data_IF_220700993247
#
_entry.id   IF_220700993247
#
_cell.length_a   1.000
_cell.length_b   1.000
_cell.length_c   1.000
_cell.angle_alpha   90.00
_cell.angle_beta   90.00
_cell.angle_gamma   90.00
#
_symmetry.space_group_name_H-M   'P 1'
#
loop_
_entity.id
_entity.type
_entity.pdbx_description
1 polymer ?
#
# COMPACT_ATOMS: atom_id res chain seq x y z
N UNK A 1 -80.21 61.48 -15.33
CA UNK A 1 -79.76 60.36 -16.33
C UNK A 1 -79.07 59.97 -17.16
N UNK A 2 -78.47 60.97 -17.89
CA UNK A 2 -76.77 60.46 -19.15
C UNK A 2 -75.50 60.62 -18.14
N UNK A 3 -75.56 61.14 -17.37
CA UNK A 3 -74.17 61.34 -16.42
C UNK A 3 -73.70 60.17 -15.38
N UNK A 4 -75.05 59.57 -14.47
CA UNK A 4 -74.75 58.43 -13.93
C UNK A 4 -74.32 57.21 -14.98
N UNK A 5 -74.12 57.21 -16.01
CA UNK A 5 -74.37 55.94 -16.78
C UNK A 5 -72.62 56.13 -17.63
N UNK A 6 -72.20 57.32 -17.89
CA UNK A 6 -70.84 57.65 -17.90
C UNK A 6 -70.04 57.03 -16.41
N UNK A 7 -70.25 57.59 -15.46
CA UNK A 7 -70.12 57.14 -14.12
C UNK A 7 -69.57 55.48 -14.05
N UNK A 8 -70.58 54.75 -14.33
CA UNK A 8 -70.51 53.54 -13.91
C UNK A 8 -69.74 53.11 -15.80
N UNK A 9 -69.47 53.14 -16.30
CA UNK A 9 -68.85 53.15 -17.70
C UNK A 9 -67.28 53.05 -17.22
N UNK A 10 -67.48 54.28 -16.78
CA UNK A 10 -65.52 54.66 -16.02
C UNK A 10 -65.67 53.97 -15.21
N UNK A 11 -66.15 53.77 -14.22
CA UNK A 11 -65.70 52.35 -13.20
C UNK A 11 -65.79 51.19 -13.47
N UNK A 12 -66.53 50.37 -14.65
CA UNK A 12 -66.49 49.35 -14.96
C UNK A 12 -65.52 48.97 -16.05
N UNK A 13 -64.84 50.14 -16.62
CA UNK A 13 -63.49 50.59 -17.08
C UNK A 13 -62.58 50.54 -16.74
N UNK A 14 -62.72 50.72 -15.35
CA UNK A 14 -61.36 50.85 -14.07
C UNK A 14 -61.43 49.60 -13.11
N UNK A 15 -62.12 49.04 -13.21
CA UNK A 15 -62.36 47.59 -12.98
C UNK A 15 -62.03 46.34 -13.53
N UNK A 16 -62.45 46.48 -14.99
CA UNK A 16 -61.15 45.82 -15.95
C UNK A 16 -60.46 45.62 -15.65
N UNK A 17 -59.92 47.01 -15.92
CA UNK A 17 -58.36 47.38 -16.04
C UNK A 17 -57.45 46.31 -14.68
N UNK A 18 -58.40 47.15 -13.61
CA UNK A 18 -57.63 46.34 -12.25
C UNK A 18 -57.61 44.37 -12.59
N UNK A 19 -58.88 44.09 -12.85
CA UNK A 19 -58.91 42.32 -13.23
C UNK A 19 -57.92 42.35 -14.31
N UNK A 20 -58.04 42.87 -15.29
CA UNK A 20 -56.43 42.60 -15.99
C UNK A 20 -55.21 42.60 -15.65
N UNK A 21 -54.55 43.81 -14.76
CA UNK A 21 -53.60 43.96 -14.14
C UNK A 21 -53.45 42.74 -12.64
N UNK A 22 -54.51 42.47 -12.24
CA UNK A 22 -54.14 41.50 -11.79
C UNK A 22 -54.33 40.21 -11.96
N UNK A 23 -54.81 39.60 -13.09
CA UNK A 23 -54.60 38.11 -14.20
C UNK A 23 -53.29 38.48 -14.56
N UNK A 24 -52.53 39.82 -15.13
CA UNK A 24 -51.54 39.73 -15.61
C UNK A 24 -50.17 39.51 -14.73
N UNK A 25 -50.38 39.16 -13.12
CA UNK A 25 -49.26 38.84 -12.13
C UNK A 25 -47.72 39.55 -12.81
N UNK A 26 -47.79 41.38 -12.47
CA UNK A 26 -46.71 42.18 -12.61
C UNK A 26 -45.31 41.72 -12.03
N UNK A 27 -45.64 41.22 -10.60
CA UNK A 27 -44.73 40.88 -9.72
C UNK A 27 -43.92 39.12 -9.54
N UNK A 28 -42.58 39.66 -9.23
CA UNK A 28 -41.71 38.05 -9.34
C UNK A 28 -41.50 38.00 -8.42
N UNK A 29 -40.84 37.16 -7.48
CA UNK A 29 -39.96 36.96 -6.41
C UNK A 29 -39.37 36.41 -6.31
N UNK A 30 -37.55 36.64 -6.30
CA UNK A 30 -36.41 36.00 -6.51
C UNK A 30 -36.28 35.27 -4.94
N UNK A 31 -35.91 34.34 -5.01
CA UNK A 31 -35.43 33.59 -3.58
C UNK A 31 -34.21 33.47 -3.33
N UNK A 32 -33.64 33.60 -1.92
CA UNK A 32 -32.58 33.38 -1.12
C UNK A 32 -31.94 32.03 -2.00
N UNK A 33 -30.61 32.29 -2.51
CA UNK A 33 -30.28 30.96 -2.95
C UNK A 33 -30.68 30.72 -4.70
N UNK A 34 -31.69 32.03 -5.67
CA UNK A 34 -31.81 31.75 -6.67
C UNK A 34 -31.34 32.72 -7.54
N UNK A 35 -31.17 32.91 -8.88
CA UNK A 35 -31.27 34.01 -9.27
C UNK A 35 -32.22 34.11 -11.12
N UNK A 36 -32.26 35.27 -11.04
CA UNK A 36 -33.60 35.18 -12.14
C UNK A 36 -33.21 35.75 -13.69
N UNK A 37 -33.63 35.64 -14.67
CA UNK A 37 -33.13 36.22 -15.78
C UNK A 37 -34.23 36.32 -16.62
N UNK A 38 -34.42 37.70 -17.12
CA UNK A 38 -35.82 38.35 -17.71
C UNK A 38 -35.33 38.47 -18.92
N UNK A 39 -36.39 38.00 -19.64
CA UNK A 39 -35.62 38.09 -21.55
C UNK A 39 -37.42 38.69 -21.96
N UNK A 40 -37.35 39.23 -23.14
CA UNK A 40 -38.53 39.86 -23.53
C UNK A 40 -38.00 39.76 -25.05
N UNK A 41 -39.19 38.70 -25.66
CA UNK A 41 -39.49 38.58 -26.84
C UNK A 41 -38.53 37.18 -27.21
N UNK A 42 -37.67 36.52 -26.10
CA UNK A 42 -36.44 35.94 -26.19
C UNK A 42 -35.02 36.55 -25.87
N UNK A 43 -34.88 37.88 -26.19
CA UNK A 43 -33.96 38.93 -25.55
C UNK A 43 -33.43 38.77 -24.48
N UNK A 44 -32.26 38.59 -24.03
CA UNK A 44 -31.81 38.98 -22.65
C UNK A 44 -32.08 40.86 -22.04
N UNK A 45 -33.26 41.20 -21.17
CA UNK A 45 -32.95 42.22 -21.18
C UNK A 45 -32.31 42.24 -19.52
N UNK A 46 -32.08 41.60 -19.18
CA UNK A 46 -31.10 41.89 -17.90
C UNK A 46 -31.07 40.65 -16.59
N UNK A 47 -30.00 40.23 -15.57
CA UNK A 47 -30.31 39.13 -14.77
C UNK A 47 -30.73 39.97 -13.30
N UNK A 48 -31.04 39.57 -12.49
CA UNK A 48 -30.99 39.14 -11.23
C UNK A 48 -30.34 38.80 -9.98
N UNK A 49 -29.70 39.28 -9.58
CA UNK A 49 -28.79 37.71 -8.50
C UNK A 49 -29.10 38.40 -7.17
N UNK A 50 -29.54 39.09 -6.85
CA UNK A 50 -30.24 39.68 -5.39
C UNK A 50 -31.75 39.15 -5.15
N UNK A 51 -31.89 38.47 -3.74
CA UNK A 51 -33.08 38.17 -3.74
C UNK A 51 -33.93 39.43 -3.48
N UNK A 52 -35.45 39.41 -4.02
CA UNK A 52 -36.38 40.36 -3.63
C UNK A 52 -37.48 40.44 -4.73
N UNK A 53 -38.28 41.24 -4.51
CA UNK A 53 -39.62 41.57 -5.38
C UNK A 53 -39.43 42.48 -6.74
N UNK A 54 -39.44 42.15 -7.79
CA UNK A 54 -39.09 42.57 -8.73
C UNK A 54 -40.26 42.83 -9.75
N UNK A 55 -40.49 43.34 -10.75
CA UNK A 55 -41.42 43.96 -11.76
C UNK A 55 -41.26 43.37 -12.94
N UNK A 56 -42.11 42.61 -13.52
CA UNK A 56 -41.85 41.94 -15.37
C UNK A 56 -43.55 42.74 -15.75
N UNK A 57 -42.96 42.79 -17.20
CA UNK A 57 -43.90 43.06 -18.17
C UNK A 57 -44.60 42.04 -18.43
N UNK A 58 -46.03 41.94 -17.77
CA UNK A 58 -46.65 41.25 -17.90
C UNK A 58 -47.13 40.54 -19.93
N UNK A 59 -47.34 39.52 -19.95
CA UNK A 59 -47.55 39.04 -21.45
C UNK A 59 -46.16 39.38 -22.49
N UNK A 60 -45.40 39.56 -22.24
CA UNK A 60 -43.98 39.83 -23.37
C UNK A 60 -42.64 39.53 -22.04
N UNK A 61 -42.44 39.94 -21.04
CA UNK A 61 -41.25 39.67 -20.56
C UNK A 61 -41.64 37.97 -19.54
N UNK A 62 -40.41 37.27 -20.15
CA UNK A 62 -40.40 35.71 -19.59
C UNK A 62 -39.56 35.33 -18.52
N UNK A 63 -39.87 35.11 -17.39
CA UNK A 63 -38.68 35.16 -16.00
C UNK A 63 -38.09 33.90 -15.58
N UNK A 64 -37.11 32.92 -16.13
CA UNK A 64 -36.36 32.29 -16.19
C UNK A 64 -35.28 31.93 -15.01
N UNK A 65 -35.74 30.69 -13.78
CA UNK A 65 -34.88 30.85 -12.37
C UNK A 65 -34.03 29.81 -12.73
N UNK A 66 -32.69 30.17 -12.25
CA UNK A 66 -31.43 29.38 -12.11
C UNK A 66 -30.93 29.40 -10.28
N UNK A 67 -30.28 28.29 -10.04
CA UNK A 67 -29.80 27.87 -8.77
C UNK A 67 -28.56 28.82 -9.23
N UNK A 68 -28.13 29.58 -7.87
CA UNK A 68 -26.94 30.03 -7.25
C UNK A 68 -26.21 29.47 -6.96
N UNK A 69 -26.38 28.22 -6.06
CA UNK A 69 -25.19 27.47 -5.42
C UNK A 69 -24.69 26.80 -5.93
N UNK A 70 -23.67 26.02 -5.89
CA UNK A 70 -22.36 25.15 -6.19
C UNK A 70 -23.60 23.58 -6.84
N UNK A 71 -23.19 23.32 -7.76
CA UNK A 71 -23.87 22.21 -8.37
C UNK A 71 -23.01 21.41 -8.48
N UNK A 72 -23.53 20.02 -8.18
CA UNK A 72 -22.49 18.64 -8.42
C UNK A 72 -22.82 17.81 -10.02
N UNK A 73 -21.34 17.84 -10.75
CA UNK A 73 -21.88 17.59 -11.69
C UNK A 73 -20.97 16.31 -11.73
N UNK A 74 -21.58 14.43 -11.91
CA UNK A 74 -21.07 13.41 -11.71
C UNK A 74 -20.78 12.60 -12.81
N UNK A 75 -19.83 12.71 -13.80
CA UNK A 75 -19.62 11.88 -15.34
C UNK A 75 -19.69 10.50 -15.28
N UNK A 76 -19.80 10.24 -16.45
CA UNK A 76 -19.65 8.76 -16.86
C UNK A 76 -18.43 8.02 -16.70
N UNK A 77 -18.44 7.05 -16.57
CA UNK A 77 -17.41 5.95 -16.95
C UNK A 77 -16.38 5.89 -17.79
N UNK A 78 -15.46 6.27 -18.29
CA UNK A 78 -14.65 6.60 -19.25
C UNK A 78 -13.27 5.72 -19.76
N UNK A 79 -13.37 5.12 -20.92
CA UNK A 79 -12.28 4.28 -20.87
C UNK A 79 -10.95 5.16 -21.18
N UNK A 80 -10.00 5.39 -20.73
CA UNK A 80 -9.18 6.72 -21.15
C UNK A 80 -7.55 5.46 -21.58
N UNK A 81 -7.08 5.47 -22.06
CA UNK A 81 -5.64 4.89 -22.79
C UNK A 81 -3.95 6.44 -21.66
N UNK A 82 -3.39 6.00 -20.77
CA UNK A 82 -2.66 6.94 -20.42
C UNK A 82 -1.24 7.23 -21.43
N UNK A 83 -0.38 8.15 -21.55
CA UNK A 83 0.71 8.28 -21.77
C UNK A 83 1.51 6.40 -22.13
N UNK A 84 1.35 5.20 -21.10
CA UNK A 84 2.30 4.39 -21.27
C UNK A 84 1.23 3.26 -22.47
N UNK A 85 0.23 3.83 -22.95
CA UNK A 85 -0.75 2.83 -23.64
C UNK A 85 -1.45 2.14 -22.83
N UNK A 86 -1.57 2.09 -21.19
CA UNK A 86 -2.62 1.49 -20.29
C UNK A 86 -3.91 2.15 -20.40
N UNK A 87 -5.37 1.38 -20.56
CA UNK A 87 -6.65 1.97 -20.49
C UNK A 87 -6.84 1.70 -18.70
N UNK A 88 -7.59 2.45 -18.58
CA UNK A 88 -7.96 2.79 -17.12
C UNK A 88 -9.51 3.33 -17.05
N UNK A 89 -10.16 2.95 -16.65
CA UNK A 89 -11.76 3.75 -16.60
C UNK A 89 -11.28 4.74 -15.42
N UNK A 90 -11.70 6.06 -15.60
CA UNK A 90 -11.63 6.76 -14.50
C UNK A 90 -13.55 7.40 -14.67
N UNK A 91 -13.65 7.28 -13.57
CA UNK A 91 -14.84 8.40 -13.15
C UNK A 91 -14.97 9.77 -12.41
N UNK A 92 -15.05 10.73 -13.18
CA UNK A 92 -15.24 12.34 -12.42
C UNK A 92 -16.17 12.61 -11.96
N UNK A 93 -15.97 13.28 -10.85
CA UNK A 93 -16.98 14.66 -10.26
C UNK A 93 -16.37 15.66 -10.63
N UNK A 94 -17.34 16.60 -10.47
CA UNK A 94 -16.85 18.16 -10.99
C UNK A 94 -17.97 18.83 -9.62
N UNK A 95 -17.90 20.04 -9.34
CA UNK A 95 -18.19 21.36 -8.74
C UNK A 95 -18.33 22.56 -9.64
N UNK A 96 -19.58 22.88 -10.01
CA UNK A 96 -19.80 24.41 -10.82
C UNK A 96 -20.79 25.31 -10.06
N UNK A 97 -20.86 26.21 -10.61
CA UNK A 97 -21.93 27.13 -10.63
C UNK A 97 -22.13 28.35 -11.56
N UNK A 98 -23.50 28.61 -11.40
CA UNK A 98 -23.16 29.64 -12.72
C UNK A 98 -22.80 31.24 -11.78
N UNK A 99 -22.04 31.87 -12.90
CA UNK A 99 -21.35 32.81 -11.91
C UNK A 99 -22.42 34.00 -12.97
N UNK A 100 -22.61 33.94 -14.55
CA UNK A 100 -22.67 35.00 -15.16
C UNK A 100 -24.09 34.37 -15.59
N UNK A 101 -25.79 34.48 -15.40
CA UNK A 101 -27.04 33.90 -15.66
C UNK A 101 -27.48 34.89 -16.85
N UNK A 102 -26.65 35.83 -17.53
CA UNK A 102 -27.15 36.29 -18.66
C UNK A 102 -26.56 35.23 -19.94
N UNK A 103 -25.05 35.58 -19.40
CA UNK A 103 -24.10 34.35 -20.84
C UNK A 103 -24.57 32.91 -20.62
N UNK A 104 -25.27 32.52 -19.39
CA UNK A 104 -25.48 31.38 -19.44
C UNK A 104 -26.83 30.70 -19.84
N UNK A 105 -28.11 32.14 -19.63
CA UNK A 105 -28.86 31.92 -20.55
C UNK A 105 -29.11 32.17 -22.11
N UNK A 106 -28.23 32.45 -22.67
CA UNK A 106 -27.85 32.90 -24.40
C UNK A 106 -27.22 31.65 -24.57
N UNK A 107 -26.41 30.96 -23.96
CA UNK A 107 -25.58 29.81 -24.60
C UNK A 107 -26.48 28.53 -24.13
N UNK A 108 -27.16 28.12 -22.91
CA UNK A 108 -28.12 26.65 -22.49
C UNK A 108 -29.77 26.79 -22.64
N UNK A 109 -30.08 28.36 -22.28
CA UNK A 109 -31.51 28.54 -21.35
C UNK A 109 -32.06 27.36 -20.25
N UNK A 110 -31.49 25.75 -20.78
CA UNK A 110 -32.01 24.81 -19.39
C UNK A 110 -31.26 24.69 -18.65
N UNK A 111 -30.63 24.15 -18.05
CA UNK A 111 -29.77 23.42 -17.05
C UNK A 111 -29.56 22.11 -17.56
N UNK A 112 -30.25 21.09 -17.99
CA UNK A 112 -29.87 19.93 -18.82
C UNK A 112 -28.90 19.85 -19.77
N UNK A 113 -29.59 21.17 -21.04
CA UNK A 113 -28.36 21.66 -21.80
C UNK A 113 -26.67 22.34 -21.46
N UNK A 114 -27.03 22.64 -20.28
CA UNK A 114 -25.79 23.13 -19.77
C UNK A 114 -24.80 22.04 -19.28
N UNK A 115 -25.91 20.79 -18.59
CA UNK A 115 -25.06 19.67 -17.97
C UNK A 115 -24.19 18.99 -18.96
N UNK A 116 -25.46 18.68 -20.19
CA UNK A 116 -24.37 17.61 -21.22
C UNK A 116 -23.39 18.20 -21.92
N UNK A 117 -23.23 19.72 -21.69
CA UNK A 117 -22.68 20.42 -22.51
C UNK A 117 -20.77 20.72 -21.44
N UNK A 118 -20.89 20.38 -20.31
CA UNK A 118 -20.38 20.49 -19.02
C UNK A 118 -19.82 19.04 -19.08
N UNK A 119 -20.60 18.14 -19.25
CA UNK A 119 -20.27 16.74 -19.52
C UNK A 119 -18.95 16.73 -20.29
N UNK A 120 -19.85 16.94 -21.58
CA UNK A 120 -18.47 17.07 -22.84
C UNK A 120 -17.33 17.11 -22.62
N UNK A 121 -16.77 18.91 -21.89
CA UNK A 121 -15.89 19.21 -21.90
C UNK A 121 -15.11 18.91 -20.58
N UNK A 122 -15.60 18.45 -19.42
CA UNK A 122 -14.95 17.74 -18.37
C UNK A 122 -14.47 16.76 -18.50
N UNK A 123 -15.09 15.56 -19.80
CA UNK A 123 -14.56 14.39 -20.36
C UNK A 123 -13.36 14.63 -20.88
N UNK A 124 -13.59 15.60 -22.07
CA UNK A 124 -12.88 15.52 -23.18
C UNK A 124 -11.24 16.41 -22.38
N UNK A 125 -11.27 17.40 -21.47
CA UNK A 125 -10.01 17.95 -20.50
C UNK A 125 -9.85 16.98 -20.04
N UNK A 126 -10.37 15.72 -19.27
CA UNK A 126 -10.07 14.52 -18.31
C UNK A 126 -9.31 13.72 -19.16
N UNK A 127 -9.90 13.16 -20.31
CA UNK A 127 -9.15 12.51 -21.49
C UNK A 127 -7.94 13.01 -22.15
N UNK A 128 -7.68 14.12 -22.44
CA UNK A 128 -6.39 15.27 -22.82
C UNK A 128 -5.32 14.74 -21.91
N UNK A 129 -5.93 14.91 -20.66
CA UNK A 129 -4.17 15.64 -19.32
C UNK A 129 -4.18 13.98 -18.94
N UNK A 130 -5.09 12.97 -18.77
CA UNK A 130 -4.54 11.99 -18.79
C UNK A 130 -3.73 10.88 -20.17
N UNK A 131 -4.09 11.10 -20.69
CA UNK A 131 -3.18 10.66 -22.48
C UNK A 131 -2.06 10.84 -22.36
N UNK A 132 -2.01 12.22 -22.04
CA UNK A 132 -0.65 12.97 -21.90
C UNK A 132 0.34 12.75 -20.58
N UNK A 133 -0.24 12.26 -19.69
CA UNK A 133 0.59 11.87 -18.13
C UNK A 133 0.79 10.18 -18.07
N UNK A 134 1.37 9.91 -17.21
CA UNK A 134 1.70 8.55 -16.91
C UNK A 134 1.03 8.13 -15.29
N UNK A 135 0.40 6.88 -15.49
CA UNK A 135 -0.37 6.12 -14.56
C UNK A 135 0.02 6.43 -13.01
N UNK A 136 1.02 6.27 -13.13
CA UNK A 136 1.52 7.25 -11.78
C UNK A 136 1.53 8.36 -11.50
N UNK A 137 1.66 8.92 -11.72
CA UNK A 137 1.40 10.58 -11.76
C UNK A 137 -0.49 10.59 -11.15
N UNK A 138 -1.15 10.34 -11.87
CA UNK A 138 -2.74 10.48 -11.98
C UNK A 138 -3.16 9.88 -10.34
N UNK A 139 -2.49 8.71 -10.30
CA UNK A 139 -3.13 7.73 -9.09
C UNK A 139 -2.15 7.97 -8.00
N UNK A 140 -0.93 8.93 -7.96
CA UNK A 140 -0.24 9.05 -6.47
C UNK A 140 -0.16 11.01 -6.47
N UNK A 141 -0.21 11.56 -5.28
CA UNK A 141 -0.38 12.57 -5.10
C UNK A 141 1.06 13.26 -5.09
N UNK A 142 2.18 12.51 -3.95
CA UNK A 142 3.42 12.63 -3.67
C UNK A 142 4.56 11.67 -3.78
N UNK A 143 5.73 11.34 -3.25
CA UNK A 143 6.75 10.89 -3.59
C UNK A 143 7.01 9.85 -1.95
N UNK A 144 5.77 9.91 -1.05
CA UNK A 144 6.13 9.71 0.04
C UNK A 144 6.64 7.90 0.50
N UNK A 145 6.41 7.54 -0.53
CA UNK A 145 6.70 6.04 -0.59
C UNK A 145 7.74 5.71 -1.16
N UNK A 146 8.53 6.40 -1.70
CA UNK A 146 9.97 6.78 -2.33
C UNK A 146 10.44 6.73 -1.01
N UNK A 147 10.23 8.12 -0.53
CA UNK A 147 11.21 8.42 0.67
C UNK A 147 11.15 7.61 1.83
N UNK A 148 9.45 6.82 2.09
CA UNK A 148 9.46 5.80 3.01
C UNK A 148 10.51 4.41 2.78
N UNK A 149 10.41 4.24 1.78
CA UNK A 149 11.53 3.40 1.42
C UNK A 149 13.29 3.48 1.39
N UNK A 150 13.77 4.29 1.39
CA UNK A 150 14.76 5.08 1.78
C UNK A 150 15.20 4.90 2.75
N UNK A 151 14.49 5.39 3.80
CA UNK A 151 14.03 5.20 5.77
C UNK A 151 14.36 3.56 5.82
N UNK A 152 13.59 3.31 5.66
CA UNK A 152 13.76 1.37 6.10
C UNK A 152 15.39 0.77 5.68
N UNK A 153 15.60 1.36 4.34
CA UNK A 153 17.11 0.64 4.02
C UNK A 153 18.08 1.30 4.65
N UNK A 154 18.03 2.36 5.53
CA UNK A 154 18.88 2.73 6.20
C UNK A 154 18.86 2.14 7.49
N UNK A 155 17.84 1.86 8.07
CA UNK A 155 17.68 1.42 9.62
C UNK A 155 17.86 0.10 9.34
N UNK A 156 17.84 -0.61 8.07
CA UNK A 156 18.14 -2.09 7.87
C UNK A 156 19.81 -2.58 8.24
N UNK A 157 20.63 -1.28 7.57
CA UNK A 157 21.96 -1.79 7.75
C UNK A 157 22.66 -1.17 8.99
N UNK A 158 22.08 -1.01 9.68
CA UNK A 158 22.23 -1.05 11.40
C UNK A 158 21.97 -2.24 12.13
N UNK A 159 21.07 -2.94 11.31
CA UNK A 159 21.22 -4.65 12.17
C UNK A 159 22.17 -5.48 11.37
N UNK A 160 22.88 -5.19 11.57
CA UNK A 160 24.33 -6.11 11.10
C UNK A 160 24.89 -6.98 9.49
N UNK A 161 25.90 -6.93 9.62
CA UNK A 161 25.93 -7.47 7.88
C UNK A 161 25.07 -8.59 7.52
N UNK A 162 24.66 -9.52 8.06
CA UNK A 162 24.23 -10.45 7.07
C UNK A 162 22.58 -10.28 7.01
N UNK A 163 22.07 -9.02 7.56
CA UNK A 163 20.68 -8.45 7.26
C UNK A 163 20.48 -7.31 6.17
N UNK A 164 22.03 -6.76 5.15
CA UNK A 164 21.91 -6.37 4.28
C UNK A 164 22.05 -6.86 3.21
N UNK A 165 22.31 -8.46 3.02
CA UNK A 165 22.70 -9.34 2.26
C UNK A 165 21.48 -9.68 2.05
N UNK A 166 20.44 -9.60 2.73
CA UNK A 166 19.10 -10.50 2.38
C UNK A 166 18.51 -9.50 1.49
N UNK A 167 17.91 -7.80 2.07
CA UNK A 167 17.82 -6.98 1.74
C UNK A 167 18.11 -6.90 0.18
N UNK A 168 19.62 -6.59 0.02
CA UNK A 168 20.03 -6.35 -1.71
C UNK A 168 19.34 -7.41 -2.41
N UNK A 169 19.39 -8.61 -2.15
CA UNK A 169 18.77 -10.01 -3.08
C UNK A 169 17.36 -10.07 -3.47
N UNK A 170 16.58 -9.83 -2.17
CA UNK A 170 15.13 -9.44 -1.91
C UNK A 170 14.36 -8.44 -2.63
N UNK A 171 14.98 -7.12 -2.34
CA UNK A 171 14.29 -6.04 -2.63
C UNK A 171 14.80 -6.35 -4.51
N UNK A 172 13.72 -6.97 -5.21
CA UNK A 172 13.90 -6.61 -6.76
C UNK A 172 13.18 -4.97 -6.28
N UNK A 173 14.24 -4.52 -7.40
CA UNK A 173 13.64 -2.98 -7.98
C UNK A 173 12.36 -2.57 -8.13
N UNK A 174 11.66 -1.93 -6.54
CA UNK A 174 10.64 -1.68 -7.50
C UNK A 174 11.29 -0.06 -7.73
N UNK A 175 11.55 0.28 -8.94
CA UNK A 175 11.61 1.87 -9.15
C UNK A 175 10.56 2.26 -9.08
N UNK A 176 9.91 2.23 -8.19
CA UNK A 176 8.70 3.24 -8.10
C UNK A 176 8.83 4.84 -8.36
N UNK A 177 8.26 4.70 -10.09
CA UNK A 177 8.28 5.53 -10.67
C UNK A 177 8.30 7.16 -9.46
N UNK A 178 8.91 7.82 -9.86
CA UNK A 178 9.10 9.33 -9.36
C UNK A 178 8.03 10.66 -9.93
N UNK A 179 7.22 10.76 -9.03
CA UNK A 179 5.94 11.58 -8.70
C UNK A 179 6.88 12.91 -9.24
N UNK A 180 6.82 13.69 -10.80
CA UNK A 180 6.98 14.76 -10.50
C UNK A 180 5.77 16.15 -10.15
N UNK A 181 4.59 15.61 -10.88
CA UNK A 181 3.01 16.61 -10.73
C UNK A 181 2.54 15.98 -9.72
N UNK A 182 2.43 15.06 -9.82
CA UNK A 182 1.26 14.50 -8.90
C UNK A 182 -0.31 14.52 -9.06
N UNK A 183 -0.93 13.83 -8.71
CA UNK A 183 -2.43 13.88 -8.73
C UNK A 183 -3.30 15.24 -8.58
N UNK A 184 -3.02 15.89 -7.20
CA UNK A 184 -3.24 17.27 -7.09
C UNK A 184 -3.02 18.46 -8.42
N UNK A 185 -2.13 18.49 -8.63
CA UNK A 185 -1.80 19.42 -9.91
C UNK A 185 -2.21 18.98 -11.13
N UNK A 186 -2.37 17.41 -11.74
CA UNK A 186 -3.19 17.20 -12.58
C UNK A 186 -4.47 17.60 -12.73
N UNK A 187 -5.63 17.57 -11.33
CA UNK A 187 -6.61 17.97 -11.02
C UNK A 187 -6.91 19.38 -11.46
N UNK A 188 -5.92 20.15 -11.25
CA UNK A 188 -5.88 21.84 -11.57
C UNK A 188 -5.49 21.76 -13.00
N UNK A 189 -4.67 21.21 -13.33
CA UNK A 189 -4.68 21.06 -15.36
C UNK A 189 -5.59 20.48 -15.48
N UNK A 190 -6.59 19.74 -15.22
CA UNK A 190 -8.00 19.49 -16.12
C UNK A 190 -8.87 20.51 -15.67
N UNK A 191 -9.00 21.09 -14.20
CA UNK A 191 -10.09 22.02 -14.26
C UNK A 191 -9.66 23.58 -15.08
N UNK A 192 -8.46 23.78 -15.70
CA UNK A 192 -7.77 24.85 -15.98
C UNK A 192 -8.35 24.93 -17.32
N UNK A 193 -8.37 23.70 -17.73
CA UNK A 193 -8.33 23.23 -19.33
C UNK A 193 -9.87 23.78 -19.15
N UNK A 194 -10.78 22.71 -18.71
CA UNK A 194 -12.07 23.43 -18.23
C UNK A 194 -12.69 24.42 -18.70
N UNK A 195 -11.59 25.18 -17.35
CA UNK A 195 -12.17 26.71 -17.59
C UNK A 195 -12.30 27.39 -18.72
N UNK A 196 -10.97 27.54 -19.33
CA UNK A 196 -11.19 28.01 -20.70
C UNK A 196 -11.91 27.60 -21.88
N UNK A 197 -12.96 26.74 -21.65
CA UNK A 197 -13.90 25.98 -22.46
C UNK A 197 -15.09 26.96 -21.86
N UNK A 198 -15.50 26.47 -20.63
CA UNK A 198 -17.09 26.96 -19.88
C UNK A 198 -16.99 27.90 -19.33
N UNK A 199 -15.64 29.19 -19.20
CA UNK A 199 -15.52 30.55 -18.62
C UNK A 199 -16.99 31.29 -19.71
N UNK A 200 -16.50 31.16 -20.97
CA UNK A 200 -17.44 31.64 -22.18
C UNK A 200 -18.84 31.68 -21.99
N UNK A 201 -19.76 30.46 -21.44
CA UNK A 201 -21.17 30.67 -21.23
C UNK A 201 -20.99 30.64 -20.14
N UNK A 202 -20.50 31.98 -19.07
CA UNK A 202 -21.09 32.43 -17.38
C UNK A 202 -20.81 31.07 -16.78
N UNK A 203 -20.19 29.95 -16.68
CA UNK A 203 -20.28 28.89 -15.86
C UNK A 203 -18.69 29.06 -15.12
N UNK A 204 -18.82 29.23 -14.22
CA UNK A 204 -17.59 28.84 -13.23
C UNK A 204 -17.05 27.35 -12.26
N UNK A 205 -16.51 27.14 -12.97
CA UNK A 205 -15.77 25.52 -12.96
C UNK A 205 -14.76 26.00 -11.26
N UNK A 206 -15.46 25.36 -10.37
CA UNK A 206 -14.46 25.05 -9.18
C UNK A 206 -13.18 23.93 -9.43
N UNK A 207 -13.54 22.73 -9.56
CA UNK A 207 -12.74 21.80 -9.42
C UNK A 207 -13.32 20.66 -9.98
N UNK A 208 -12.33 19.80 -10.43
CA UNK A 208 -12.76 18.21 -11.23
C UNK A 208 -11.67 17.65 -10.41
N UNK A 209 -12.61 16.33 -9.61
CA UNK A 209 -11.84 15.18 -9.01
C UNK A 209 -12.44 13.46 -9.80
N UNK A 210 -11.00 13.09 -9.97
CA UNK A 210 -11.14 11.68 -10.24
C UNK A 210 -11.82 10.71 -9.17
N UNK A 211 -13.37 10.47 -9.05
CA UNK A 211 -14.11 9.45 -7.87
C UNK A 211 -13.12 8.42 -7.70
N UNK A 212 -12.96 7.76 -8.71
CA UNK A 212 -12.93 6.35 -8.74
C UNK A 212 -12.02 5.91 -10.46
N UNK A 213 -10.64 5.25 -10.42
CA UNK A 213 -9.98 4.84 -11.08
C UNK A 213 -9.60 3.41 -11.05
N UNK A 214 -10.11 2.31 -12.02
CA UNK A 214 -9.76 1.01 -12.54
C UNK A 214 -9.15 1.00 -13.46
N UNK A 215 -7.71 -0.01 -13.21
CA UNK A 215 -7.45 -0.97 -14.40
C UNK A 215 -8.46 -1.48 -15.41
N UNK A 216 -8.72 -1.88 -16.48
CA UNK A 216 -8.91 -2.46 -17.28
C UNK A 216 -8.74 -3.93 -16.90
N UNK A 217 -9.94 -4.69 -17.25
CA UNK A 217 -10.02 -6.60 -16.80
C UNK A 217 -8.78 -6.88 -17.25
N UNK A 218 -7.82 -7.09 -18.48
CA UNK A 218 -6.86 -7.27 -18.89
C UNK A 218 -5.71 -7.13 -18.22
N UNK A 219 -5.60 -5.68 -17.32
CA UNK A 219 -4.42 -5.38 -17.02
C UNK A 219 -4.37 -5.95 -15.36
N UNK A 220 -5.54 -5.86 -14.55
CA UNK A 220 -5.78 -6.26 -13.29
C UNK A 220 -5.21 -8.21 -13.88
N UNK A 221 -5.44 -8.78 -14.19
CA UNK A 221 -4.92 -10.07 -14.51
C UNK A 221 -3.62 -9.88 -14.86
N UNK A 222 -3.34 -9.25 -15.66
CA UNK A 222 -1.40 -9.17 -15.60
C UNK A 222 -0.74 -8.58 -14.54
N UNK A 223 -1.72 -7.61 -13.49
CA UNK A 223 -0.32 -7.13 -12.46
C UNK A 223 -0.35 -8.08 -12.13
N UNK A 224 -1.92 -8.86 -11.35
CA UNK A 224 -1.86 -10.06 -10.29
C UNK A 224 -1.07 -10.93 -10.22
N UNK A 225 -0.71 -11.57 -11.42
CA UNK A 225 -0.07 -12.50 -12.14
C UNK A 225 1.69 -12.45 -11.81
N UNK A 226 1.50 -11.36 -12.48
CA UNK A 226 3.09 -10.63 -11.93
C UNK A 226 3.58 -10.38 -10.31
N UNK A 227 2.74 -9.60 -10.09
CA UNK A 227 2.53 -9.79 -8.21
C UNK A 227 2.71 -11.31 -7.53
N UNK A 228 2.03 -11.87 -7.81
CA UNK A 228 2.01 -13.57 -7.53
C UNK A 228 3.87 -13.91 -7.76
N UNK A 229 4.11 -13.82 -9.05
CA UNK A 229 5.50 -14.15 -9.26
C UNK A 229 6.44 -13.65 -8.65
N UNK A 230 6.38 -12.20 -8.63
CA UNK A 230 7.24 -11.58 -7.44
C UNK A 230 7.08 -11.98 -6.33
N UNK A 231 6.26 -12.30 -5.68
CA UNK A 231 6.07 -12.68 -4.43
C UNK A 231 6.73 -14.23 -4.18
N UNK A 232 6.06 -15.05 -4.96
CA UNK A 232 7.02 -16.51 -5.24
C UNK A 232 8.64 -16.51 -5.44
N UNK A 233 8.83 -15.34 -6.26
CA UNK A 233 10.75 -15.39 -6.24
C UNK A 233 11.09 -14.76 -5.28
N UNK A 234 10.41 -13.96 -4.48
CA UNK A 234 11.13 -13.15 -3.25
C UNK A 234 10.77 -14.21 -2.16
N UNK A 235 9.60 -14.88 -1.81
CA UNK A 235 9.67 -16.16 -1.05
C UNK A 235 10.77 -16.96 -1.41
N UNK A 236 10.96 -17.45 -2.36
CA UNK A 236 12.32 -18.51 -3.14
C UNK A 236 13.61 -17.98 -2.52
N UNK A 237 14.06 -16.87 -2.63
CA UNK A 237 15.10 -15.94 -2.43
C UNK A 237 15.20 -15.85 -0.50
N UNK A 238 14.19 -15.79 -0.02
CA UNK A 238 14.13 -16.10 1.27
C UNK A 238 14.57 -17.07 2.06
N UNK A 239 14.11 -18.52 1.00
CA UNK A 239 13.77 -19.80 1.59
C UNK A 239 15.93 -20.24 1.36
N UNK A 240 16.22 -19.81 -0.24
CA UNK A 240 17.30 -20.45 -0.44
C UNK A 240 18.69 -19.63 0.87
N UNK A 241 17.96 -18.31 0.95
CA UNK A 241 18.73 -17.82 2.00
C UNK A 241 19.00 -18.00 3.33
N UNK A 242 17.25 -18.57 3.57
CA UNK A 242 17.74 -19.22 4.64
C UNK A 242 18.48 -20.74 5.22
N UNK A 243 18.23 -21.44 3.98
CA UNK A 243 19.38 -22.58 3.70
C UNK A 243 20.57 -22.50 4.08
N UNK A 244 21.06 -21.36 2.68
CA UNK A 244 22.56 -20.94 3.07
C UNK A 244 23.12 -21.03 4.42
N UNK A 245 22.57 -19.85 5.33
CA UNK A 245 22.79 -19.74 6.28
C UNK A 245 22.38 -20.88 7.51
N UNK A 246 21.66 -21.65 7.17
CA UNK A 246 21.31 -22.52 8.49
C UNK A 246 22.76 -24.02 7.63
N UNK A 247 23.31 -23.86 6.86
CA UNK A 247 24.32 -24.92 6.02
C UNK A 247 25.88 -24.13 6.72
N UNK A 248 25.46 -22.89 6.34
CA UNK A 248 27.07 -22.02 7.41
C UNK A 248 27.23 -22.79 8.73
N UNK A 249 25.95 -22.29 9.48
CA UNK A 249 25.54 -22.60 10.92
C UNK A 249 26.04 -23.89 11.41
N UNK A 250 25.57 -25.07 10.87
CA UNK A 250 25.34 -26.44 10.85
C UNK A 250 27.20 -26.68 10.52
N UNK A 251 27.53 -25.91 9.16
CA UNK A 251 29.07 -26.17 8.93
C UNK A 251 30.12 -26.00 10.16
N UNK A 252 29.75 -24.50 10.81
CA UNK A 252 30.31 -24.04 11.90
C UNK A 252 30.23 -24.72 12.72
N UNK A 253 29.19 -24.86 13.44
CA UNK A 253 29.19 -26.12 14.47
C UNK A 253 29.90 -27.24 14.67
N UNK A 254 29.72 -28.28 13.37
CA UNK A 254 30.23 -29.56 13.47
C UNK A 254 31.92 -29.05 13.46
N UNK A 255 32.68 -28.15 12.67
CA UNK A 255 33.58 -27.67 12.50
C UNK A 255 34.20 -27.71 14.42
N UNK A 256 33.64 -27.00 15.07
CA UNK A 256 33.87 -26.18 16.52
C UNK A 256 33.44 -27.54 17.52
N UNK A 257 32.69 -28.28 17.38
CA UNK A 257 32.12 -30.13 17.74
C UNK A 257 33.54 -30.47 17.80
N UNK A 258 34.15 -30.81 16.29
CA UNK A 258 35.31 -31.60 16.27
C UNK A 258 36.21 -31.34 16.80
N UNK A 259 36.38 -30.25 16.86
CA UNK A 259 38.05 -29.33 17.16
C UNK A 259 37.70 -29.56 19.14
N UNK A 260 36.79 -29.33 19.42
CA UNK A 260 36.44 -29.49 20.79
C UNK A 260 36.45 -30.74 21.54
N UNK A 261 36.45 -31.81 20.69
CA UNK A 261 36.33 -33.73 20.75
C UNK A 261 38.15 -33.93 20.57
N UNK A 262 38.46 -33.15 19.46
CA UNK A 262 40.30 -33.25 19.22
C UNK A 262 40.96 -33.45 20.02
N UNK A 263 40.48 -32.02 20.71
CA UNK A 263 41.26 -31.33 22.20
C UNK A 263 41.17 -31.85 23.27
N UNK A 264 39.72 -32.29 23.94
CA UNK A 264 39.39 -33.38 24.60
C UNK A 264 39.75 -34.45 24.72
N UNK A 265 40.28 -35.18 23.65
CA UNK A 265 41.00 -36.74 23.41
C UNK A 265 42.04 -36.88 23.32
N UNK A 266 42.80 -35.52 23.04
CA UNK A 266 44.76 -35.05 23.04
C UNK A 266 44.24 -35.46 24.25
N UNK A 267 44.02 -34.16 25.38
CA UNK A 267 44.16 -33.94 26.61
C UNK A 267 43.85 -35.24 27.82
N UNK A 268 43.04 -35.84 26.68
CA UNK A 268 42.60 -37.61 27.53
C UNK A 268 44.14 -38.47 27.83
N UNK A 269 44.40 -38.32 26.38
CA UNK A 269 45.40 -39.43 25.73
C UNK A 269 46.93 -38.93 26.68
N UNK A 270 47.33 -37.69 26.26
CA UNK A 270 48.11 -37.10 27.37
C UNK A 270 47.97 -37.21 28.62
N UNK A 271 46.87 -37.40 29.24
CA UNK A 271 46.98 -37.56 30.54
C UNK A 271 47.16 -38.93 31.25
N UNK A 272 46.57 -39.88 30.41
CA UNK A 272 46.41 -41.43 30.12
C UNK A 272 48.08 -41.55 30.34
N UNK A 273 48.43 -41.38 29.29
CA UNK A 273 50.20 -41.24 29.14
C UNK A 273 51.27 -40.79 30.23
N UNK A 274 50.48 -39.85 31.05
CA UNK A 274 51.71 -39.02 32.18
C UNK A 274 51.20 -40.40 33.42
N UNK A 275 49.96 -40.60 33.57
CA UNK A 275 49.42 -41.32 34.97
C UNK A 275 49.85 -43.03 34.34
N UNK A 276 49.88 -43.40 33.39
CA UNK A 276 50.67 -45.07 33.00
C UNK A 276 51.97 -44.88 33.23
N UNK A 277 52.78 -43.51 33.03
CA UNK A 277 54.39 -43.80 33.09
C UNK A 277 54.52 -43.45 34.27
N UNK A 278 54.22 -42.62 35.61
CA UNK A 278 53.49 -42.79 36.92
C UNK A 278 53.52 -43.76 37.65
N UNK A 279 52.12 -44.89 37.37
CA UNK A 279 52.39 -46.02 37.40
C UNK A 279 53.51 -46.99 37.13
N UNK A 280 53.68 -47.33 36.07
CA UNK A 280 55.24 -47.50 35.80
C UNK A 280 56.27 -47.77 36.07
N UNK A 281 56.68 -46.02 36.67
CA UNK A 281 57.55 -46.06 37.54
C UNK A 281 57.47 -46.62 38.93
N UNK A 282 56.41 -46.24 39.63
CA UNK A 282 56.29 -47.05 40.57
C UNK A 282 55.90 -48.22 40.81
N UNK A 283 55.92 -49.34 39.92
CA UNK A 283 56.05 -50.73 39.97
C UNK A 283 57.38 -51.01 39.49
N UNK A 284 58.14 -50.56 38.73
CA UNK A 284 59.41 -50.27 38.59
C UNK A 284 60.29 -50.35 39.86
N UNK A 285 59.91 -49.56 40.14
CA UNK A 285 60.48 -48.96 42.00
C UNK A 285 60.12 -50.26 42.78
N UNK A 286 58.59 -50.69 43.20
CA UNK A 286 58.32 -51.57 43.64
C UNK A 286 58.66 -53.16 43.27
N UNK A 287 59.31 -53.71 41.86
CA UNK A 287 59.69 -54.43 41.53
C UNK A 287 61.51 -54.62 42.38
N UNK A 288 61.89 -53.21 41.80
CA UNK A 288 63.71 -53.24 42.09
C UNK A 288 64.12 -53.82 43.90
N UNK A 289 62.87 -53.63 44.50
CA UNK A 289 63.26 -53.73 46.34
C UNK A 289 62.96 -54.86 46.50
N UNK A 290 61.66 -55.43 45.83
CA UNK A 290 61.95 -57.27 46.01
C UNK A 290 60.96 -57.72 45.28
N UNK A 291 61.38 -58.56 44.53
CA UNK A 291 60.77 -59.39 43.42
C UNK A 291 60.06 -60.33 43.40
N UNK A 292 60.53 -61.39 44.30
CA UNK A 292 59.83 -62.18 44.83
C UNK A 292 58.64 -61.92 45.37
N UNK A 293 58.38 -61.19 46.42
CA UNK A 293 57.30 -60.42 47.57
C UNK A 293 56.09 -59.26 45.97
N UNK A 294 56.93 -59.02 45.06
CA UNK A 294 55.86 -58.37 43.97
C UNK A 294 55.28 -59.12 43.10
N UNK A 295 55.91 -60.40 42.78
CA UNK A 295 55.33 -61.32 41.92
C UNK A 295 53.97 -62.40 42.66
N UNK A 296 54.26 -62.27 43.93
CA UNK A 296 53.40 -62.86 45.02
C UNK A 296 52.35 -62.02 44.88
N UNK A 297 52.56 -60.62 45.88
CA UNK A 297 51.42 -59.84 45.86
C UNK A 297 50.85 -59.68 44.33
N UNK A 298 50.92 -59.40 43.80
CA UNK A 298 50.45 -59.49 42.23
C UNK A 298 49.46 -60.21 41.67
N UNK A 299 50.08 -61.56 42.25
CA UNK A 299 49.05 -62.74 41.91
C UNK A 299 47.90 -62.72 42.54
N UNK A 300 48.22 -62.52 43.85
CA UNK A 300 46.92 -62.17 44.62
C UNK A 300 46.10 -61.29 44.52
N UNK A 301 46.77 -60.15 43.74
CA UNK A 301 45.99 -59.26 43.42
C UNK A 301 44.89 -59.54 42.15
N UNK A 302 45.84 -60.29 41.50
CA UNK A 302 45.10 -60.88 40.28
C UNK A 302 43.97 -62.15 40.81
N UNK A 303 44.19 -62.63 41.47
CA UNK A 303 43.28 -63.82 41.92
C UNK A 303 42.00 -62.99 43.04
N UNK A 304 42.34 -61.84 43.34
CA UNK A 304 41.04 -61.51 43.98
C UNK A 304 39.84 -60.42 43.03
N UNK A 305 40.64 -60.07 41.95
CA UNK A 305 40.10 -59.31 40.61
C UNK A 305 38.93 -60.33 40.00
N UNK A 306 39.50 -61.36 39.79
CA UNK A 306 38.97 -62.25 38.96
C UNK A 306 38.32 -63.25 39.19
N UNK A 307 38.53 -64.01 40.94
CA UNK A 307 38.33 -65.22 41.45
C UNK A 307 36.40 -64.48 42.12
N UNK A 308 35.93 -63.33 42.12
CA UNK A 308 34.74 -63.06 42.43
C UNK A 308 33.82 -63.04 41.72
N UNK A 309 33.58 -63.26 40.40
CA UNK A 309 32.80 -63.09 38.66
C UNK A 309 32.23 -64.66 38.52
N UNK A 310 33.16 -65.78 38.88
CA UNK A 310 32.52 -67.08 38.64
C UNK A 310 32.57 -68.06 39.04
N UNK A 311 31.72 -69.09 39.47
CA UNK A 311 32.20 -70.47 39.62
C UNK A 311 32.38 -71.30 38.60
N UNK A 312 33.66 -71.38 38.56
CA UNK A 312 34.60 -71.73 37.51
C UNK A 312 35.41 -72.66 37.86
N UNK A 313 35.91 -74.21 37.59
CA UNK A 313 36.59 -74.80 38.01
C UNK A 313 38.02 -74.91 37.18
N UNK A 314 39.25 -74.18 37.80
CA UNK A 314 40.13 -74.06 37.41
C UNK A 314 41.37 -75.16 36.95
N UNK A 315 41.96 -75.48 36.45
CA UNK A 315 43.21 -76.44 36.40
C UNK A 315 44.16 -76.07 36.97
N UNK A 316 44.60 -77.24 37.58
CA UNK A 316 45.71 -76.72 38.33
C UNK A 316 47.05 -76.93 37.37
N UNK A 317 47.55 -76.76 36.21
CA UNK A 317 48.56 -76.89 35.59
C UNK A 317 49.12 -75.63 34.93
N UNK A 318 48.07 -74.67 35.22
CA UNK A 318 48.58 -73.17 34.88
C UNK A 318 49.36 -72.63 35.78
N UNK A 319 50.45 -71.78 35.21
CA UNK A 319 51.24 -71.02 35.44
C UNK A 319 51.13 -70.31 36.27
N UNK A 320 49.96 -69.42 36.16
CA UNK A 320 49.25 -68.06 36.53
C UNK A 320 48.11 -68.98 38.14
N UNK A 321 48.65 -70.01 38.32
CA UNK A 321 47.97 -70.27 39.48
C UNK A 321 49.15 -71.23 40.90
N UNK A 322 50.39 -70.59 40.12
CA UNK A 322 51.43 -71.78 41.35
C UNK A 322 51.54 -71.37 42.70
N UNK A 323 51.22 -69.55 43.13
CA UNK A 323 50.76 -69.54 44.68
C UNK A 323 49.63 -69.59 44.93
N UNK A 324 48.57 -69.96 44.36
CA UNK A 324 47.40 -70.57 44.90
C UNK A 324 47.28 -71.61 45.82
N UNK A 325 48.20 -72.42 45.15
CA UNK A 325 48.11 -74.33 45.36
C UNK A 325 49.84 -75.11 45.93
N UNK A 326 50.39 -73.80 45.77
CA UNK A 326 51.73 -73.91 46.65
C UNK A 326 52.13 -72.17 46.95
N UNK A 327 52.67 -72.75 48.50
CA UNK A 327 52.88 -71.26 49.50
C UNK A 327 54.57 -71.04 49.03
N UNK A 328 55.18 -71.86 48.42
CA UNK A 328 56.88 -71.70 47.97
C UNK A 328 56.80 -71.49 46.10
N UNK A 329 55.74 -70.75 45.71
CA UNK A 329 55.71 -70.50 43.88
C UNK A 329 56.37 -71.65 42.93
N UNK A 330 56.48 -72.19 43.73
CA UNK A 330 57.06 -73.89 42.73
C UNK A 330 55.91 -74.85 41.97
#
# INVERSE_FOLDING_TARGET
MKKENKIYAVLAGIAALIILLAVAEPFYVVEEGTQAVVTRFGEVVGSRTKAGLYVKAPFIDSVTEYPRRILSLDGDSARIPTKENQFIVVDTTSRWRIEDPELFYAAFKTLDAAYAKLSDVIDSSTRTIITRNRLSEIVRSSNIINESSDQQAEIAVVEGEDSAEIESLVNVDYENENVVKGRKALCEEMAEEARKMVGEYGIELIDIVPRQIKYSDELTNSVYNRMIKERNQAAQAYRSIGESRKTRLLGKLENEKRTIESEAYRISEETKGKADAEAAAIYTEAYSKDQRFYEFWKSLESYKKTMGKFDSAYSTDMDYFKYLYNSEGR
#
